data_IF_726433939013
#
_entry.id   IF_726433939013
#
_cell.length_a   1.000
_cell.length_b   1.000
_cell.length_c   1.000
_cell.angle_alpha   90.00
_cell.angle_beta   90.00
_cell.angle_gamma   90.00
#
_symmetry.space_group_name_H-M   'P 1'
#
loop_
_entity.id
_entity.type
_entity.pdbx_description
1 polymer ?
#
# COMPACT_ATOMS: atom_id res chain seq x y z
N UNK A 1 3.26 1.31 4.67
CA UNK A 1 1.79 -0.03 4.71
C UNK A 1 2.17 -0.18 6.31
N UNK A 2 0.75 -0.90 6.64
CA UNK A 2 0.53 -1.43 7.25
C UNK A 2 -1.03 -2.52 6.90
N UNK A 3 -0.99 -3.03 7.55
CA UNK A 3 -2.29 -4.56 7.01
C UNK A 3 -2.80 -4.85 8.25
N UNK A 4 -4.28 -5.05 8.02
CA UNK A 4 -4.75 -5.98 9.00
C UNK A 4 -5.53 -6.59 8.81
N UNK A 5 -5.71 -7.98 9.55
CA UNK A 5 -6.81 -8.97 9.50
C UNK A 5 -7.02 -9.62 10.59
N UNK A 6 -8.12 -10.92 10.20
CA UNK A 6 -8.14 -11.94 11.71
C UNK A 6 -7.54 -11.83 12.33
N UNK A 7 -6.14 -12.56 12.27
CA UNK A 7 -5.11 -12.49 12.89
C UNK A 7 -3.86 -11.73 13.53
N UNK A 8 -4.10 -10.68 13.15
CA UNK A 8 -3.37 -9.39 14.06
C UNK A 8 -3.10 -8.08 12.50
N UNK A 9 -2.04 -7.90 12.77
CA UNK A 9 -1.29 -6.52 12.04
C UNK A 9 0.12 -7.23 11.48
N UNK A 10 0.44 -6.64 10.39
CA UNK A 10 1.31 -6.70 9.71
C UNK A 10 2.54 -5.89 10.17
N UNK A 11 2.54 -5.24 11.21
CA UNK A 11 3.51 -4.11 11.49
C UNK A 11 3.79 -3.31 9.94
N UNK A 12 4.57 -2.14 10.30
CA UNK A 12 4.92 -1.28 9.13
C UNK A 12 5.80 -2.13 8.44
N UNK A 13 5.51 -2.05 7.04
CA UNK A 13 5.71 -2.73 5.69
C UNK A 13 6.59 -1.52 5.31
N UNK A 14 7.75 -0.96 4.90
CA UNK A 14 8.43 0.00 4.38
C UNK A 14 8.61 -0.79 2.55
N UNK A 15 7.79 0.33 1.67
CA UNK A 15 7.96 0.21 -0.04
C UNK A 15 9.00 0.10 -0.66
N UNK A 16 10.01 -0.42 0.01
CA UNK A 16 11.64 0.39 -0.45
C UNK A 16 12.05 -0.69 -2.10
N UNK A 17 12.01 -2.23 -1.55
CA UNK A 17 12.58 -2.75 -2.56
C UNK A 17 10.88 -3.55 -3.53
N UNK A 18 11.16 -3.07 -4.59
CA UNK A 18 9.92 -3.44 -5.76
C UNK A 18 10.68 -4.12 -6.93
N UNK A 19 9.91 -4.44 -7.82
CA UNK A 19 9.97 -4.98 -9.20
C UNK A 19 10.35 -3.83 -9.95
N UNK A 20 10.15 -2.13 -9.47
CA UNK A 20 10.51 -1.63 -10.74
C UNK A 20 11.85 -0.69 -9.28
N UNK A 21 12.75 -0.06 -10.41
CA UNK A 21 13.62 0.74 -10.17
C UNK A 21 13.41 1.91 -9.47
N UNK A 22 12.62 2.83 -10.53
CA UNK A 22 11.84 4.16 -9.62
C UNK A 22 9.98 3.85 -9.28
N UNK A 23 9.40 4.01 -8.37
CA UNK A 23 8.50 3.58 -7.65
C UNK A 23 7.28 4.75 -7.87
N UNK A 24 6.21 4.06 -7.48
CA UNK A 24 4.83 5.04 -7.33
C UNK A 24 5.11 6.12 -8.97
N UNK A 25 5.26 5.47 -10.19
CA UNK A 25 5.13 6.53 -11.32
C UNK A 25 3.82 6.51 -11.52
N UNK A 26 3.57 7.59 -13.11
CA UNK A 26 2.64 7.58 -13.23
C UNK A 26 2.28 6.24 -14.34
N UNK A 27 0.89 5.47 -14.31
CA UNK A 27 0.50 4.51 -15.19
C UNK A 27 1.58 3.59 -15.05
N UNK A 28 2.00 3.25 -13.68
CA UNK A 28 2.67 2.29 -13.21
C UNK A 28 2.29 1.27 -12.21
N UNK A 29 2.44 0.31 -11.82
CA UNK A 29 2.53 -1.28 -11.27
C UNK A 29 3.68 -1.47 -10.41
N UNK A 30 3.73 -0.94 -8.60
CA UNK A 30 5.04 -1.95 -8.36
C UNK A 30 4.13 -2.76 -7.26
N UNK A 31 5.09 -4.09 -7.11
CA UNK A 31 4.82 -4.92 -6.92
C UNK A 31 6.15 -5.37 -5.85
N UNK A 32 6.03 -5.57 -4.45
CA UNK A 32 6.66 -5.56 -3.38
C UNK A 32 6.55 -6.97 -2.58
N UNK A 33 7.40 -7.63 -2.11
CA UNK A 33 7.45 -8.76 -1.44
C UNK A 33 7.93 -8.59 -0.52
N UNK A 34 6.95 -9.47 0.45
CA UNK A 34 6.99 -9.50 2.18
C UNK A 34 7.31 -11.40 2.49
N UNK A 35 8.59 -11.63 2.58
CA UNK A 35 8.21 -12.93 2.72
C UNK A 35 8.49 -13.25 4.27
N UNK A 36 8.72 -12.43 5.01
CA UNK A 36 8.72 -12.84 6.47
C UNK A 36 7.68 -12.16 7.09
N UNK A 37 5.97 -12.31 6.69
CA UNK A 37 5.12 -12.46 7.03
C UNK A 37 4.42 -13.20 7.02
N UNK A 38 3.25 -13.63 8.10
CA UNK A 38 2.66 -14.77 7.97
C UNK A 38 0.91 -14.17 8.01
N UNK A 39 0.55 -15.32 6.71
CA UNK A 39 -1.10 -14.77 6.92
C UNK A 39 -1.40 -14.49 8.04
N UNK A 40 -2.18 -13.38 7.55
CA UNK A 40 -3.15 -12.04 8.72
C UNK A 40 -4.45 -12.61 8.67
N UNK A 41 -5.20 -13.75 7.79
CA UNK A 41 -6.79 -14.33 7.73
C UNK A 41 -6.99 -13.41 6.49
N UNK A 42 -8.33 -13.42 7.11
CA UNK A 42 -9.10 -12.52 5.99
C UNK A 42 -9.19 -10.91 6.39
N UNK A 43 -8.24 -10.41 5.27
CA UNK A 43 -7.87 -8.86 5.68
C UNK A 43 -9.30 -7.88 5.75
N UNK A 44 -8.77 -6.94 6.28
CA UNK A 44 -10.01 -6.33 6.62
C UNK A 44 -9.71 -4.34 6.56
N UNK A 45 -8.67 -4.57 6.46
CA UNK A 45 -8.06 -2.94 6.20
C UNK A 45 -6.21 -2.70 6.08
N UNK A 46 -6.14 -2.01 5.40
CA UNK A 46 -4.91 -1.13 4.76
C UNK A 46 -4.87 0.19 5.30
N UNK A 47 -3.55 0.35 5.52
CA UNK A 47 -3.08 2.03 5.85
C UNK A 47 -1.35 2.22 4.57
N UNK A 48 -1.74 2.85 4.02
CA UNK A 48 -0.66 3.76 3.48
C UNK A 48 -0.13 4.93 3.43
N UNK A 49 0.81 5.74 3.61
CA UNK A 49 1.36 6.58 3.20
C UNK A 49 2.77 7.10 3.29
N UNK A 50 3.13 8.28 2.90
CA UNK A 50 4.32 8.49 2.69
C UNK A 50 4.99 9.66 3.71
N UNK A 51 6.03 9.81 3.65
CA UNK A 51 6.72 11.12 4.56
C UNK A 51 6.81 12.25 3.78
N UNK A 52 6.76 12.51 2.78
CA UNK A 52 6.48 13.79 1.83
C UNK A 52 7.88 14.35 1.90
N UNK A 53 9.02 13.31 1.65
CA UNK A 53 9.74 13.50 1.31
C UNK A 53 10.28 13.69 -0.33
N UNK A 54 11.10 14.21 -0.78
CA UNK A 54 11.79 14.05 -1.95
C UNK A 54 11.21 15.38 -3.31
N UNK A 55 11.56 15.34 -4.45
CA UNK A 55 10.99 16.60 -5.41
C UNK A 55 9.40 15.71 -5.87
N UNK A 56 8.27 16.54 -5.43
CA UNK A 56 6.91 16.22 -6.28
C UNK A 56 6.86 14.93 -5.66
N UNK A 57 6.67 14.35 -4.09
CA UNK A 57 6.30 13.70 -3.20
C UNK A 57 4.94 13.20 -3.81
N UNK A 58 4.28 13.55 -4.39
CA UNK A 58 2.88 13.61 -4.28
C UNK A 58 2.43 12.32 -5.51
N UNK A 59 1.39 11.04 -5.31
CA UNK A 59 1.17 10.17 -5.99
C UNK A 59 -0.24 9.83 -5.99
N UNK A 60 -0.71 9.76 -7.00
CA UNK A 60 -2.05 8.91 -7.03
C UNK A 60 -1.95 7.94 -6.88
N UNK A 61 -3.24 6.97 -6.08
CA UNK A 61 -3.24 5.26 -5.59
C UNK A 61 -4.43 5.17 -6.07
N UNK A 62 -5.02 4.07 -7.51
CA UNK A 62 -5.63 3.51 -7.42
C UNK A 62 -6.68 2.56 -6.90
N UNK A 63 -5.80 1.90 -6.78
CA UNK A 63 -6.15 0.36 -5.44
C UNK A 63 -4.64 0.02 -5.16
N UNK A 64 -4.91 -0.68 -4.32
CA UNK A 64 -3.90 -2.05 -3.65
C UNK A 64 -4.79 -3.50 -3.52
N UNK A 65 -3.79 -4.33 -4.13
CA UNK A 65 -3.83 -5.94 -4.16
C UNK A 65 -3.15 -6.16 -3.46
N UNK A 66 -3.34 -7.27 -2.47
CA UNK A 66 -2.84 -7.79 -1.26
C UNK A 66 -2.79 -9.62 -1.71
N UNK A 67 -2.11 -9.86 -2.10
CA UNK A 67 -1.47 -11.71 -2.47
C UNK A 67 -1.56 -12.62 -1.29
N UNK A 68 -2.15 -13.33 -0.57
CA UNK A 68 -1.86 -14.10 0.54
C UNK A 68 -1.48 -15.57 -0.64
N UNK A 69 -0.22 -16.06 -0.65
CA UNK A 69 -0.09 -17.10 -1.66
C UNK A 69 -0.34 -18.62 -0.59
N UNK A 70 -0.40 -18.23 1.10
CA UNK A 70 -0.33 -19.52 1.79
C UNK A 70 -2.26 -19.89 1.54
N UNK A 71 -2.88 -19.04 1.28
CA UNK A 71 -4.45 -18.86 1.36
C UNK A 71 -5.18 -19.23 0.19
N UNK A 72 -4.20 -18.67 -1.17
CA UNK A 72 -4.38 -18.61 -2.86
C UNK A 72 -5.59 -17.54 -2.26
N UNK A 73 -5.67 -16.40 -1.87
CA UNK A 73 -6.48 -15.20 -2.21
C UNK A 73 -5.69 -13.99 -2.40
N UNK A 74 -6.71 -12.89 -3.28
CA UNK A 74 -6.37 -11.63 -3.13
C UNK A 74 -7.24 -11.16 -2.63
N UNK A 75 -7.00 -9.90 -1.96
CA UNK A 75 -7.46 -8.43 -1.45
C UNK A 75 -7.43 -7.49 -2.38
N UNK A 76 -8.43 -6.86 -2.46
CA UNK A 76 -8.41 -5.29 -3.23
C UNK A 76 -8.82 -4.38 -2.37
N UNK A 77 -8.37 -3.42 -2.44
CA UNK A 77 -8.28 -1.97 -1.23
C UNK A 77 -8.50 -0.85 -2.23
N UNK A 78 -9.76 -0.46 -2.75
CA UNK A 78 -9.96 0.68 -3.99
C UNK A 78 -9.69 1.71 -2.98
N UNK A 79 -8.79 3.08 -3.47
CA UNK A 79 -8.33 4.39 -3.01
C UNK A 79 -9.35 5.25 -3.88
N UNK A 80 -8.29 5.18 -5.75
CA UNK A 80 -8.77 6.34 -6.29
C UNK A 80 -8.41 7.88 -5.78
N UNK A 81 -7.44 8.17 -5.34
CA UNK A 81 -6.91 9.47 -4.59
C UNK A 81 -6.15 9.54 -4.65
N UNK A 82 -5.58 10.75 -4.43
CA UNK A 82 -4.28 11.32 -4.31
C UNK A 82 -3.41 11.08 -2.58
N UNK A 83 -2.25 10.70 -2.62
CA UNK A 83 -1.00 11.06 -1.63
C UNK A 83 -0.63 12.08 -1.19
N UNK A 84 -1.01 13.29 -1.57
CA UNK A 84 -0.30 14.67 -1.37
C UNK A 84 -0.57 16.03 -0.88
N UNK A 85 -0.09 16.59 -0.40
CA UNK A 85 -0.17 17.79 0.61
C UNK A 85 -0.92 18.88 0.02
N UNK A 86 -0.22 19.15 -1.49
CA UNK A 86 -0.92 20.11 -2.47
C UNK A 86 -2.16 19.76 -3.39
N UNK A 87 -2.54 18.28 -3.37
CA UNK A 87 -3.73 17.80 -4.16
C UNK A 87 -4.52 17.20 -3.13
N UNK A 88 -5.98 17.04 -3.58
CA UNK A 88 -7.41 16.58 -3.42
C UNK A 88 -7.46 16.87 -1.78
N UNK A 89 -7.49 16.72 -0.33
CA UNK A 89 -7.42 16.75 0.63
C UNK A 89 -6.08 17.55 1.39
N UNK A 90 -5.05 17.39 0.90
CA UNK A 90 -3.75 17.64 1.43
C UNK A 90 -3.32 16.21 2.36
N UNK A 91 -4.16 15.17 2.24
CA UNK A 91 -3.72 14.25 2.82
C UNK A 91 -2.34 12.94 1.76
N UNK A 92 -1.31 13.24 3.29
CA UNK A 92 -0.46 11.99 2.40
C UNK A 92 -0.75 10.49 3.14
N UNK A 93 -1.62 10.17 3.52
CA UNK A 93 -2.24 9.14 4.40
C UNK A 93 -3.74 8.50 4.14
N UNK A 94 -3.74 7.30 3.79
CA UNK A 94 -5.21 6.92 3.63
C UNK A 94 -5.12 5.24 4.25
N UNK A 95 -6.56 5.53 5.10
CA UNK A 95 -6.80 4.02 5.83
C UNK A 95 -8.22 3.62 4.42
N UNK A 96 -7.77 2.33 4.37
CA UNK A 96 -8.47 1.55 3.27
C UNK A 96 -9.30 0.31 4.04
N UNK A 97 -10.81 -0.10 3.66
CA UNK A 97 -11.44 -1.21 4.61
C UNK A 97 -12.15 -1.45 2.94
#
# INVERSE_FOLDING_TARGET
MIIWGENGDSGTLPLKESNKSNKFERNQLDVFYFPDIFSLGDLCKVRIWHDNKGITPGWHLEYIDIEDSLMDKIFRFQCDRWLAKDEDAGQIIRELA
#
